data_IF_110525353988
#
_entry.id   IF_110525353988
#
_cell.length_a   1.000
_cell.length_b   1.000
_cell.length_c   1.000
_cell.angle_alpha   90.00
_cell.angle_beta   90.00
_cell.angle_gamma   90.00
#
_symmetry.space_group_name_H-M   'P 1'
#
loop_
_entity.id
_entity.type
_entity.pdbx_description
1 polymer ?
#
# COMPACT_ATOMS: atom_id res chain seq x y z
N UNK A 1 23.41 13.70 40.54
CA UNK A 1 23.13 14.30 39.31
C UNK A 1 23.18 13.52 38.30
N UNK A 2 23.93 12.30 38.28
CA UNK A 2 24.06 11.48 36.93
C UNK A 2 22.63 10.77 37.05
N UNK A 3 21.87 10.75 37.92
CA UNK A 3 20.83 9.37 37.63
C UNK A 3 19.48 10.22 37.22
N UNK A 4 19.31 11.39 36.94
CA UNK A 4 18.14 12.19 35.86
C UNK A 4 18.59 12.41 34.85
N UNK A 5 19.72 12.23 34.09
CA UNK A 5 20.56 12.46 33.15
C UNK A 5 20.03 11.16 32.15
N UNK A 6 19.30 9.94 33.20
CA UNK A 6 18.83 9.01 32.08
C UNK A 6 17.81 9.46 32.29
N UNK A 7 16.88 10.12 32.81
CA UNK A 7 15.57 10.43 32.57
C UNK A 7 14.89 10.77 31.39
N UNK A 8 15.67 11.61 30.59
CA UNK A 8 15.39 11.88 29.15
C UNK A 8 15.60 11.27 28.02
N UNK A 9 16.71 10.01 28.55
CA UNK A 9 16.98 8.89 26.59
C UNK A 9 15.70 8.97 26.48
N UNK A 10 15.51 9.06 24.45
CA UNK A 10 15.05 8.85 23.71
C UNK A 10 13.77 9.90 23.59
N UNK A 11 14.33 11.33 23.96
CA UNK A 11 13.58 12.21 23.20
C UNK A 11 13.05 11.43 21.69
N UNK A 12 12.09 10.73 21.11
CA UNK A 12 11.10 10.90 20.43
C UNK A 12 11.18 11.13 18.95
N UNK A 13 12.42 10.65 18.59
CA UNK A 13 12.15 10.14 16.89
C UNK A 13 11.83 9.10 16.76
N UNK A 14 10.24 9.02 17.07
CA UNK A 14 9.46 8.18 16.16
C UNK A 14 9.41 9.41 15.15
N UNK A 15 10.16 9.16 13.85
CA UNK A 15 9.41 9.64 12.49
C UNK A 15 8.33 8.30 12.62
N UNK A 16 6.86 8.83 12.76
CA UNK A 16 5.41 8.23 12.26
C UNK A 16 5.72 8.17 10.64
N UNK A 17 6.79 6.97 10.13
CA UNK A 17 6.41 6.84 8.48
C UNK A 17 4.89 6.28 8.05
N UNK A 18 4.13 7.78 7.83
CA UNK A 18 2.88 7.64 7.45
C UNK A 18 2.91 6.32 6.57
N UNK A 19 3.32 5.39 6.54
CA UNK A 19 2.78 4.42 5.18
C UNK A 19 1.33 4.75 4.82
N UNK A 20 1.39 4.70 3.52
CA UNK A 20 0.70 4.77 2.25
C UNK A 20 0.37 3.36 1.68
N UNK A 21 -1.02 2.60 1.49
CA UNK A 21 -1.36 2.07 0.67
C UNK A 21 -2.48 1.26 0.42
N UNK A 22 -3.05 2.18 1.01
CA UNK A 22 -4.64 1.86 1.85
C UNK A 22 -5.61 1.15 0.95
N UNK A 23 -5.42 1.94 -0.49
CA UNK A 23 -6.31 0.73 -1.78
C UNK A 23 -5.22 -0.05 -1.89
N UNK A 24 -4.33 -1.18 -1.97
CA UNK A 24 -3.69 -2.49 -1.60
C UNK A 24 -4.05 -3.47 -0.05
N UNK A 25 -4.36 -2.29 0.57
CA UNK A 25 -4.61 -2.81 1.98
C UNK A 25 -2.81 -3.52 2.82
N UNK A 26 -1.58 -2.71 1.92
CA UNK A 26 -0.16 -3.15 1.95
C UNK A 26 0.24 -1.37 2.53
N UNK A 27 1.53 -1.58 3.34
CA UNK A 27 2.34 -0.59 3.45
C UNK A 27 3.06 0.04 2.45
N UNK A 28 3.87 1.09 1.61
CA UNK A 28 3.85 1.51 0.10
C UNK A 28 3.65 3.35 0.27
N UNK A 29 3.18 3.24 -1.19
CA UNK A 29 2.92 4.71 -1.62
C UNK A 29 1.29 4.52 -1.99
N UNK A 30 0.86 5.38 -2.63
CA UNK A 30 -0.83 5.26 -2.65
C UNK A 30 -1.37 3.97 -4.09
N UNK A 31 -0.40 3.78 -5.05
CA UNK A 31 -0.52 2.66 -5.84
C UNK A 31 0.96 1.80 -5.67
N UNK A 32 1.91 2.77 -5.80
CA UNK A 32 3.09 2.15 -5.88
C UNK A 32 3.80 1.91 -4.56
N UNK A 33 4.18 0.31 -4.76
CA UNK A 33 4.86 -0.60 -3.58
C UNK A 33 6.06 0.12 -3.09
N UNK A 34 6.35 0.24 -2.20
CA UNK A 34 7.65 0.94 -1.46
C UNK A 34 8.41 0.12 -0.55
N UNK A 35 9.98 0.09 -0.08
CA UNK A 35 10.02 -0.74 0.63
C UNK A 35 9.94 -0.52 2.21
N UNK A 36 8.83 0.70 2.07
CA UNK A 36 8.58 1.01 3.98
C UNK A 36 8.06 -0.14 4.66
N UNK A 37 7.79 -0.24 6.22
CA UNK A 37 7.71 -1.49 6.65
C UNK A 37 7.05 -0.71 7.95
N UNK A 38 5.79 -1.23 8.68
CA UNK A 38 5.43 -0.76 10.20
C UNK A 38 6.11 -1.69 10.73
N UNK A 39 6.41 -0.94 12.05
CA UNK A 39 6.53 -2.04 13.19
C UNK A 39 6.27 -3.54 13.58
N UNK A 40 7.30 -4.40 13.97
CA UNK A 40 6.35 -5.21 14.51
C UNK A 40 4.92 -5.61 15.46
N UNK A 41 4.22 -6.31 15.11
CA UNK A 41 2.90 -6.80 15.80
C UNK A 41 1.74 -5.69 15.09
N UNK A 42 1.93 -4.61 14.15
CA UNK A 42 1.05 -3.20 14.27
C UNK A 42 0.18 -4.54 13.13
N UNK A 43 -1.39 -3.91 13.46
CA UNK A 43 -2.47 -4.19 12.79
C UNK A 43 -2.77 -3.69 12.08
N UNK A 44 -3.44 -3.10 11.01
CA UNK A 44 -4.17 -2.12 9.97
C UNK A 44 -5.58 -2.77 9.41
N UNK A 45 -6.64 -1.97 9.95
CA UNK A 45 -7.54 -2.16 9.58
C UNK A 45 -8.28 -1.31 8.44
N UNK A 46 -8.77 -1.43 6.96
CA UNK A 46 -9.16 -0.46 6.67
C UNK A 46 -10.14 -0.44 5.29
N UNK A 47 -11.04 0.29 4.57
CA UNK A 47 -11.86 0.71 3.69
C UNK A 47 -11.41 1.70 3.12
N UNK A 48 -12.13 1.31 1.91
CA UNK A 48 -11.89 2.53 0.46
C UNK A 48 -12.82 2.57 -0.47
N UNK A 49 -13.17 3.82 -0.97
CA UNK A 49 -13.86 3.92 -2.53
C UNK A 49 -12.66 3.69 -3.21
N UNK A 50 -12.66 3.22 -4.14
CA UNK A 50 -12.25 2.98 -5.29
C UNK A 50 -12.39 3.43 -6.62
N UNK A 51 -12.02 4.59 -7.18
CA UNK A 51 -12.32 4.63 -8.75
C UNK A 51 -12.26 3.23 -9.73
N UNK A 52 -13.32 3.91 -10.81
CA UNK A 52 -13.18 2.64 -11.98
C UNK A 52 -11.97 2.48 -12.56
N UNK A 53 -11.68 3.47 -12.57
CA UNK A 53 -9.81 3.54 -13.69
C UNK A 53 -8.93 3.18 -12.73
N UNK A 54 -9.06 3.17 -11.61
CA UNK A 54 -8.09 1.99 -10.84
C UNK A 54 -7.98 0.79 -10.62
N UNK A 55 -9.52 0.12 -10.91
CA UNK A 55 -9.77 -1.23 -11.15
C UNK A 55 -9.46 -1.99 -12.36
N UNK A 56 -9.48 -2.97 -12.48
CA UNK A 56 -9.44 -4.01 -13.24
C UNK A 56 -10.54 -3.74 -14.55
N UNK A 57 -9.94 -3.55 -15.96
CA UNK A 57 -10.94 -2.95 -16.92
C UNK A 57 -12.10 -3.32 -17.08
N UNK A 58 -12.64 -4.71 -16.65
CA UNK A 58 -14.24 -5.36 -16.85
C UNK A 58 -14.83 -4.61 -15.46
N UNK A 59 -14.16 -3.95 -14.67
CA UNK A 59 -14.86 -3.60 -13.73
C UNK A 59 -15.35 -1.94 -14.25
N UNK A 60 -16.53 -1.35 -15.08
CA UNK A 60 -16.95 -0.58 -15.50
C UNK A 60 -17.41 0.21 -14.39
N UNK A 61 -17.52 -0.03 -13.07
CA UNK A 61 -18.06 0.81 -12.04
C UNK A 61 -16.97 1.53 -10.95
N UNK A 62 -17.54 2.47 -10.10
CA UNK A 62 -16.76 2.38 -9.10
C UNK A 62 -17.10 1.34 -8.01
N UNK A 63 -16.11 0.85 -6.92
CA UNK A 63 -16.22 -0.03 -6.34
C UNK A 63 -15.65 0.45 -4.95
N UNK A 64 -15.65 -0.58 -3.61
CA UNK A 64 -15.08 -0.80 -2.20
C UNK A 64 -14.03 -1.81 -2.59
N UNK A 65 -13.30 -1.02 -1.49
CA UNK A 65 -12.20 -2.69 -1.01
C UNK A 65 -12.51 -2.77 0.80
N UNK A 66 -11.90 -3.50 1.46
CA UNK A 66 -11.71 -3.77 2.94
C UNK A 66 -10.33 -4.61 2.81
N UNK A 67 -10.28 -4.58 3.93
CA UNK A 67 -8.83 -5.16 3.99
C UNK A 67 -8.14 -5.39 5.68
N UNK A 68 -7.32 -6.46 5.87
CA UNK A 68 -6.97 -6.93 7.21
C UNK A 68 -5.52 -6.93 7.01
N UNK A 69 -4.42 -6.17 7.26
CA UNK A 69 -3.00 -6.24 6.97
C UNK A 69 -2.92 -6.24 8.73
N UNK A 70 -1.51 -7.13 8.83
CA UNK A 70 -1.05 -7.41 9.79
C UNK A 70 1.14 -7.34 9.40
N UNK A 71 1.66 -6.31 10.09
CA UNK A 71 3.00 -6.64 10.11
C UNK A 71 3.27 -7.45 11.28
N UNK A 72 3.25 -8.88 10.99
CA UNK A 72 3.87 -9.94 12.32
C UNK A 72 5.52 -9.87 12.58
N UNK A 73 6.23 -9.70 11.79
CA UNK A 73 7.64 -8.96 12.40
C UNK A 73 8.59 -7.87 11.52
N UNK A 74 9.07 -6.88 12.09
CA UNK A 74 9.62 -5.37 11.25
C UNK A 74 9.97 -6.30 9.58
N UNK A 75 10.58 -6.99 9.13
CA UNK A 75 9.89 -7.26 7.80
C UNK A 75 9.53 -8.22 7.14
N UNK A 76 8.84 -8.82 7.91
CA UNK A 76 7.49 -9.53 7.35
C UNK A 76 5.56 -9.05 7.58
N UNK A 77 5.04 -8.48 6.20
CA UNK A 77 3.89 -8.03 6.28
C UNK A 77 2.79 -9.10 5.53
N UNK A 78 1.72 -8.98 5.78
CA UNK A 78 0.96 -9.88 5.12
C UNK A 78 -0.49 -9.15 5.28
N UNK A 79 -1.50 -9.22 4.12
CA UNK A 79 -2.55 -9.08 3.99
C UNK A 79 -3.43 -9.51 3.38
N UNK A 80 -4.78 -9.24 3.67
CA UNK A 80 -6.34 -9.85 2.94
C UNK A 80 -7.12 -8.67 2.59
N UNK A 81 -7.05 -8.92 1.23
CA UNK A 81 -7.86 -7.61 0.83
C UNK A 81 -9.74 -8.38 -0.22
N UNK A 82 -10.49 -7.81 0.44
CA UNK A 82 -11.50 -8.05 0.29
C UNK A 82 -11.91 -7.10 -1.08
N UNK A 83 -12.55 -6.80 -2.44
CA UNK A 83 -13.03 -6.02 -3.16
C UNK A 83 -14.33 -5.97 -3.68
N UNK A 84 -15.32 -5.53 -3.40
CA UNK A 84 -16.61 -5.53 -4.22
C UNK A 84 -16.44 -5.88 -5.43
N UNK A 85 -17.41 -6.73 -6.21
CA UNK A 85 -17.93 -6.83 -7.60
C UNK A 85 -19.23 -6.66 -8.23
N UNK A 86 -19.46 -6.47 -8.85
CA UNK A 86 -20.66 -6.84 -9.52
C UNK A 86 -20.84 -8.13 -10.34
N UNK A 87 -21.31 -9.10 -10.00
CA UNK A 87 -21.46 -10.09 -10.62
C UNK A 87 -21.29 -10.66 -11.85
N UNK A 88 -22.40 -9.26 -12.98
CA UNK A 88 -23.19 -9.37 -14.45
C UNK A 88 -21.26 -8.72 -14.84
N UNK A 89 -20.28 -7.77 -14.03
CA UNK A 89 -19.06 -7.73 -14.77
C UNK A 89 -18.30 -8.72 -14.96
N UNK A 90 -18.44 -9.58 -14.47
CA UNK A 90 -18.12 -11.28 -14.67
C UNK A 90 -18.60 -11.91 -15.91
N UNK A 91 -19.93 -11.49 -16.73
CA UNK A 91 -20.70 -12.03 -17.16
C UNK A 91 -21.37 -13.17 -16.98
N UNK A 92 -21.79 -13.22 -15.44
CA UNK A 92 -22.24 -13.62 -14.37
C UNK A 92 -23.65 -13.60 -14.56
N UNK A 93 -24.74 -14.14 -14.62
CA UNK A 93 -26.12 -13.81 -14.01
C UNK A 93 -26.63 -12.97 -12.78
N UNK A 94 -26.89 -12.06 -12.41
CA UNK A 94 -27.29 -11.08 -11.59
C UNK A 94 -28.60 -12.37 -10.89
N UNK A 95 -28.13 -13.24 -9.64
CA UNK A 95 -28.72 -14.09 -8.92
C UNK A 95 -29.94 -13.09 -7.93
N UNK A 96 -30.76 -12.22 -9.09
CA UNK A 96 -32.09 -11.47 -8.29
C UNK A 96 -31.99 -10.49 -7.29
N UNK A 97 -30.52 -10.06 -7.57
CA UNK A 97 -29.96 -9.09 -6.54
C UNK A 97 -29.06 -8.27 -7.24
N UNK A 98 -29.16 -6.96 -7.12
CA UNK A 98 -28.84 -5.33 -7.71
C UNK A 98 -27.79 -4.91 -6.59
N UNK A 99 -26.64 -4.25 -6.95
CA UNK A 99 -25.81 -3.59 -6.89
C UNK A 99 -24.39 -4.61 -6.55
N UNK A 100 -23.10 -4.64 -5.09
CA UNK A 100 -21.82 -4.97 -4.97
C UNK A 100 -23.18 -6.71 -4.65
N UNK A 101 -22.76 -7.85 -5.31
CA UNK A 101 -23.46 -9.18 -5.28
C UNK A 101 -22.14 -9.85 -5.06
N UNK A 102 -21.07 -9.84 -5.32
CA UNK A 102 -20.13 -10.84 -4.76
C UNK A 102 -19.00 -10.20 -4.70
N UNK A 103 -17.45 -11.02 -4.22
CA UNK A 103 -16.25 -10.31 -3.98
C UNK A 103 -15.19 -11.02 -3.87
N UNK A 104 -13.99 -10.19 -4.67
CA UNK A 104 -12.48 -10.81 -4.81
C UNK A 104 -11.98 -10.54 -3.68
N UNK A 105 -11.23 -11.82 -3.63
CA UNK A 105 -10.72 -12.17 -2.28
C UNK A 105 -8.96 -12.71 -2.42
N UNK A 106 -8.22 -11.77 -2.20
CA UNK A 106 -6.59 -11.92 -2.55
C UNK A 106 -5.62 -11.70 -1.31
N UNK A 107 -4.58 -12.18 -1.41
CA UNK A 107 -3.64 -12.23 0.16
C UNK A 107 -2.73 -11.56 -0.59
N UNK A 108 -1.77 -10.40 -0.22
CA UNK A 108 -0.55 -9.57 -0.14
C UNK A 108 0.48 -10.10 0.74
N UNK A 109 1.75 -10.49 0.23
CA UNK A 109 2.73 -10.63 1.34
C UNK A 109 4.27 -9.42 0.93
N UNK A 110 5.00 -9.16 2.04
CA UNK A 110 6.41 -8.26 1.50
C UNK A 110 6.77 -8.84 3.07
N UNK A 111 8.00 -9.18 2.14
CA UNK A 111 9.40 -9.34 2.66
C UNK A 111 10.55 -8.11 2.79
N UNK A 112 10.84 -7.99 4.17
CA UNK A 112 12.17 -6.48 3.59
C UNK A 112 13.56 -7.66 3.70
N UNK A 113 13.97 -7.30 2.40
CA UNK A 113 15.73 -8.06 2.77
C UNK A 113 16.38 -7.38 3.44
N UNK A 114 16.23 -5.87 2.89
CA UNK A 114 17.37 -5.08 3.48
C UNK A 114 16.52 -3.76 4.25
N UNK A 115 17.04 -3.41 5.27
CA UNK A 115 16.58 -2.57 6.28
C UNK A 115 17.44 -1.73 5.84
N UNK A 116 16.68 -0.24 5.69
CA UNK A 116 17.53 1.19 5.22
C UNK A 116 18.53 1.58 6.06
N UNK A 117 20.26 1.69 5.35
CA UNK A 117 20.57 2.16 6.30
C UNK A 117 21.75 0.88 7.05
N UNK A 118 21.61 -0.01 6.74
CA UNK A 118 22.22 -1.72 7.37
C UNK A 118 23.16 -2.16 7.44
N UNK A 119 23.97 -1.60 6.15
CA UNK A 119 25.34 -1.98 5.85
C UNK A 119 26.13 -0.52 5.20
N UNK A 120 25.43 0.17 5.12
CA UNK A 120 26.11 1.41 4.49
C UNK A 120 25.18 2.69 5.08
N UNK A 121 25.30 3.99 5.33
CA UNK A 121 24.56 5.22 6.04
C UNK A 121 23.53 5.38 4.71
N UNK A 122 23.96 5.40 3.22
CA UNK A 122 22.74 5.44 1.72
C UNK A 122 22.38 4.31 1.42
N UNK A 123 22.35 3.60 2.08
CA UNK A 123 22.00 2.08 1.78
C UNK A 123 20.28 2.27 1.45
N UNK A 124 19.74 1.95 0.99
CA UNK A 124 18.21 1.62 0.35
C UNK A 124 17.84 0.89 1.44
N UNK A 125 16.31 0.54 1.91
CA UNK A 125 15.52 -0.46 2.14
C UNK A 125 15.41 -1.26 1.16
N UNK A 126 14.91 -2.72 1.08
CA UNK A 126 14.85 -3.40 0.17
C UNK A 126 13.58 -4.06 0.41
N UNK A 127 12.60 -4.71 -0.66
CA UNK A 127 11.13 -5.18 -0.41
C UNK A 127 11.07 -5.74 -1.49
N UNK A 128 10.70 -7.29 -0.93
CA UNK A 128 10.02 -8.13 -2.50
C UNK A 128 8.63 -8.56 -1.89
N UNK A 129 7.61 -8.39 -2.67
CA UNK A 129 6.29 -8.56 -2.59
C UNK A 129 5.36 -8.83 -3.24
N UNK A 130 4.45 -9.54 -3.21
CA UNK A 130 3.35 -10.27 -4.05
C UNK A 130 2.26 -9.97 -3.30
N UNK A 131 1.30 -9.43 -4.69
CA UNK A 131 -0.22 -9.43 -4.36
C UNK A 131 -1.06 -10.29 -5.49
N UNK A 132 -2.13 -11.12 -4.99
CA UNK A 132 -2.82 -12.13 -5.75
C UNK A 132 -2.30 -13.17 -6.42
N UNK A 133 -0.89 -13.51 -5.96
CA UNK A 133 -0.30 -14.73 -6.66
C UNK A 133 -0.59 -15.83 -7.03
N UNK A 134 -2.04 -16.05 -6.29
CA UNK A 134 -2.69 -17.50 -6.41
C UNK A 134 -3.55 -17.24 -7.37
N UNK A 135 -4.09 -18.42 -8.04
CA UNK A 135 -5.22 -18.15 -8.71
C UNK A 135 -6.36 -20.02 -8.82
N UNK A 136 -7.55 -19.72 -8.73
CA UNK A 136 -8.21 -21.19 -9.27
C UNK A 136 -7.88 -21.85 -10.52
N UNK A 137 -7.11 -21.25 -11.44
CA UNK A 137 -6.94 -22.08 -12.77
C UNK A 137 -5.53 -22.77 -12.10
N UNK A 138 -5.33 -23.85 -12.04
CA UNK A 138 -4.36 -24.91 -12.78
C UNK A 138 -2.67 -24.21 -12.95
N UNK A 139 -2.26 -23.27 -13.40
CA UNK A 139 -1.17 -22.26 -13.46
C UNK A 139 -0.71 -21.46 -11.71
N UNK A 140 -0.12 -22.97 -10.74
CA UNK A 140 -0.94 -22.17 -9.22
C UNK A 140 -0.41 -20.80 -8.98
N UNK A 141 0.97 -20.33 -9.84
CA UNK A 141 1.06 -19.36 -9.44
C UNK A 141 1.02 -18.40 -10.67
N UNK A 142 0.86 -16.52 -10.89
CA UNK A 142 1.11 -16.20 -11.67
C UNK A 142 0.14 -16.49 -12.81
N UNK A 143 -0.92 -16.80 -12.69
CA UNK A 143 -1.61 -17.44 -14.02
C UNK A 143 -1.89 -15.74 -15.05
N UNK A 144 -1.56 -16.04 -16.31
CA UNK A 144 -2.31 -14.94 -17.50
C UNK A 144 -3.69 -14.72 -17.46
N UNK A 145 -4.31 -16.01 -16.37
CA UNK A 145 -5.81 -15.99 -16.65
C UNK A 145 -6.54 -16.21 -15.32
N UNK A 146 -8.10 -15.96 -15.36
CA UNK A 146 -8.75 -16.27 -13.71
C UNK A 146 -8.50 -14.83 -12.88
N UNK A 147 -8.88 -15.23 -11.57
CA UNK A 147 -9.42 -14.71 -10.74
C UNK A 147 -8.18 -13.92 -10.32
N UNK A 148 -6.92 -14.08 -10.34
CA UNK A 148 -5.97 -13.29 -9.91
C UNK A 148 -5.94 -11.46 -10.57
N UNK A 149 -6.90 -10.67 -10.62
CA UNK A 149 -7.63 -9.44 -10.89
C UNK A 149 -5.99 -8.09 -10.36
N UNK A 150 -5.70 -8.93 -9.02
CA UNK A 150 -4.56 -7.93 -8.51
C UNK A 150 -3.29 -8.78 -8.44
N UNK A 151 -3.02 -9.71 -9.64
CA UNK A 151 -0.90 -10.32 -9.42
C UNK A 151 -0.53 -9.31 -9.92
N UNK A 152 0.11 -9.33 -8.80
CA UNK A 152 1.90 -8.77 -9.17
C UNK A 152 2.73 -9.16 -8.33
N UNK A 153 3.62 -9.19 -8.77
CA UNK A 153 5.22 -9.34 -7.93
C UNK A 153 5.85 -7.91 -8.17
N UNK A 154 6.72 -7.84 -6.90
CA UNK A 154 7.56 -6.42 -7.44
C UNK A 154 8.68 -6.32 -6.02
N UNK A 155 9.65 -5.82 -6.95
CA UNK A 155 10.52 -5.35 -6.06
C UNK A 155 10.83 -4.13 -5.69
N UNK A 156 10.91 -3.52 -4.31
CA UNK A 156 10.44 -2.38 -4.15
C UNK A 156 11.99 -1.81 -3.56
N UNK A 157 12.61 -0.12 -3.28
CA UNK A 157 13.48 0.36 -2.74
C UNK A 157 13.27 1.58 -2.25
N UNK A 158 13.45 1.73 -1.13
CA UNK A 158 13.00 3.22 -0.57
C UNK A 158 14.09 4.30 0.14
N UNK A 159 14.56 4.93 0.45
CA UNK A 159 15.39 5.55 1.19
C UNK A 159 14.53 6.86 1.17
N UNK A 160 15.20 7.37 2.08
CA UNK A 160 14.92 9.00 3.19
C UNK A 160 16.08 9.56 3.23
N UNK A 161 15.97 10.93 2.94
CA UNK A 161 16.93 11.97 2.54
C UNK A 161 16.41 13.00 3.68
N UNK A 162 17.22 13.28 4.95
CA UNK A 162 17.56 14.76 5.32
C UNK A 162 17.49 15.95 5.19
N UNK A 163 16.58 16.94 4.78
CA UNK A 163 16.78 18.06 4.05
C UNK A 163 16.63 19.28 5.46
N UNK A 164 17.44 19.94 5.69
CA UNK A 164 17.47 20.59 7.10
C UNK A 164 16.27 19.85 8.05
N UNK A 165 15.08 20.30 8.36
CA UNK A 165 14.72 19.77 9.49
C UNK A 165 13.48 18.96 8.60
N UNK A 166 13.36 18.95 7.48
CA UNK A 166 12.10 18.12 6.45
C UNK A 166 13.09 16.55 6.00
N UNK A 167 12.12 15.29 5.84
CA UNK A 167 12.67 14.04 5.33
C UNK A 167 11.61 13.93 4.11
N UNK A 168 12.30 13.73 3.28
CA UNK A 168 11.79 13.26 2.14
C UNK A 168 12.21 11.47 1.83
N UNK A 169 10.91 10.92 1.58
CA UNK A 169 11.38 9.73 0.82
C UNK A 169 11.46 9.64 -0.12
N UNK A 170 12.36 8.64 -1.37
CA UNK A 170 12.75 8.30 -2.49
C UNK A 170 12.21 7.16 -2.64
N UNK A 171 11.27 6.69 -3.17
CA UNK A 171 10.73 5.35 -3.67
C UNK A 171 10.57 4.59 -5.08
N UNK A 172 11.14 3.63 -5.38
CA UNK A 172 11.84 2.73 -6.37
C UNK A 172 11.03 1.71 -6.72
N UNK A 173 10.51 1.12 -7.56
CA UNK A 173 9.96 -0.37 -7.61
C UNK A 173 10.39 -0.48 -8.97
N UNK A 174 9.88 -1.79 -9.22
CA UNK A 174 9.62 -2.93 -10.71
C UNK A 174 8.15 -3.83 -10.31
N UNK A 175 7.52 -3.53 -11.32
CA UNK A 175 6.36 -4.46 -11.07
C UNK A 175 6.19 -5.43 -12.07
N UNK A 176 6.22 -6.53 -11.72
CA UNK A 176 5.46 -7.85 -12.92
C UNK A 176 4.18 -8.58 -12.74
N UNK A 177 3.74 -8.68 -13.51
CA UNK A 177 2.46 -9.82 -13.45
C UNK A 177 2.43 -10.47 -15.06
N UNK A 178 1.97 -12.01 -15.05
CA UNK A 178 1.67 -11.79 -16.85
C UNK A 178 0.57 -12.17 -17.05
N UNK A 179 -0.42 -11.27 -16.33
CA UNK A 179 -2.21 -11.07 -16.91
C UNK A 179 -1.76 -10.64 -17.99
N UNK A 180 -3.07 -10.58 -18.68
CA UNK A 180 -2.95 -10.23 -20.68
C UNK A 180 -3.95 -9.35 -20.75
N UNK A 181 -5.04 -9.05 -19.70
CA UNK A 181 -5.66 -7.98 -19.54
C UNK A 181 -5.46 -6.76 -18.68
N UNK A 182 -4.85 -7.19 -17.72
CA UNK A 182 -4.52 -6.17 -16.82
C UNK A 182 -2.50 -6.20 -16.80
N UNK A 183 -1.59 -5.40 -17.73
CA UNK A 183 -0.58 -5.68 -17.33
C UNK A 183 0.43 -4.35 -16.78
N UNK A 184 0.63 -4.28 -15.60
CA UNK A 184 1.04 -3.68 -14.66
C UNK A 184 2.30 -3.95 -14.48
N UNK A 185 3.17 -3.91 -15.86
CA UNK A 185 4.64 -4.16 -15.92
C UNK A 185 5.73 -3.00 -15.93
N UNK A 186 6.44 -2.59 -15.45
CA UNK A 186 7.41 -1.62 -15.56
C UNK A 186 7.67 -1.03 -14.20
N UNK A 187 8.44 0.27 -14.02
CA UNK A 187 9.11 1.07 -13.28
C UNK A 187 8.04 1.80 -12.92
N UNK A 188 7.87 1.82 -11.51
CA UNK A 188 6.97 2.91 -10.41
C UNK A 188 7.99 3.26 -9.41
N UNK A 189 7.31 4.74 -9.52
CA UNK A 189 8.47 5.61 -8.68
C UNK A 189 7.23 6.33 -7.68
N UNK A 190 7.99 7.24 -6.59
CA UNK A 190 7.35 8.21 -5.86
C UNK A 190 8.00 9.06 -5.16
N UNK A 191 7.84 9.80 -4.82
CA UNK A 191 8.01 10.94 -3.51
C UNK A 191 6.99 11.17 -2.26
N UNK A 192 7.39 10.92 -1.37
CA UNK A 192 6.47 11.02 -0.31
C UNK A 192 7.07 11.97 0.63
N UNK A 193 6.63 13.37 1.38
CA UNK A 193 6.68 13.99 2.07
C UNK A 193 6.34 14.21 3.33
N UNK A 194 6.58 14.47 4.78
CA UNK A 194 6.34 14.65 5.55
C UNK A 194 6.83 16.04 6.63
N UNK A 195 5.76 17.35 6.29
CA UNK A 195 6.23 18.30 7.22
C UNK A 195 6.62 18.36 8.11
N UNK A 196 7.57 18.72 8.60
CA UNK A 196 8.64 19.01 10.08
C UNK A 196 7.11 19.81 10.72
N UNK A 197 6.54 20.78 10.79
CA UNK A 197 5.78 21.73 11.31
C UNK A 197 4.07 21.13 11.58
N UNK A 198 3.99 20.03 10.37
CA UNK A 198 2.41 19.02 10.80
C UNK A 198 3.19 17.48 10.43
N UNK A 199 3.84 16.87 11.33
CA UNK A 199 4.04 15.54 10.67
C UNK A 199 2.82 14.81 10.96
N UNK A 200 1.29 14.49 10.79
CA UNK A 200 0.60 13.83 10.98
C UNK A 200 0.13 13.85 9.90
N UNK A 201 0.49 15.17 8.65
CA UNK A 201 0.09 15.03 6.96
C UNK A 201 1.43 14.05 6.12
N UNK A 202 1.07 13.42 5.67
CA UNK A 202 1.94 12.86 4.51
C UNK A 202 1.63 13.19 3.11
N UNK A 203 2.29 13.71 2.41
CA UNK A 203 1.89 14.02 0.53
C UNK A 203 2.97 13.38 0.03
N UNK A 204 2.27 12.98 -0.67
CA UNK A 204 2.43 11.64 -1.63
C UNK A 204 2.19 11.78 -3.02
N UNK A 205 3.36 11.96 -3.90
CA UNK A 205 3.36 12.03 -6.02
C UNK A 205 4.02 10.80 -6.45
N UNK A 206 3.45 10.12 -6.88
CA UNK A 206 3.43 8.75 -7.67
C UNK A 206 3.62 8.42 -9.20
N UNK A 207 4.08 7.64 -9.64
CA UNK A 207 3.82 6.73 -10.90
C UNK A 207 4.23 5.58 -10.82
N UNK A 208 2.79 4.64 -10.97
CA UNK A 208 2.22 3.49 -10.55
C UNK A 208 2.57 1.92 -11.78
N UNK A 209 3.58 2.45 -12.50
CA UNK A 209 4.01 2.50 -14.12
C UNK A 209 2.67 2.64 -15.34
N UNK A 210 1.91 2.94 -14.67
CA UNK A 210 1.10 3.19 -15.99
C UNK A 210 0.05 4.78 -15.71
N UNK A 211 0.40 5.40 -14.69
CA UNK A 211 -0.55 7.05 -14.51
C UNK A 211 0.27 7.58 -13.46
N UNK A 212 -0.06 8.83 -13.10
CA UNK A 212 0.49 9.79 -12.10
C UNK A 212 -0.47 9.84 -11.06
N UNK A 213 0.14 9.89 -9.97
CA UNK A 213 -1.45 9.53 -8.97
C UNK A 213 -0.49 11.25 -7.53
N UNK A 214 -1.42 12.10 -6.97
CA UNK A 214 -1.06 12.88 -6.06
C UNK A 214 -1.91 12.45 -5.08
N UNK A 215 -1.53 12.20 -3.97
CA UNK A 215 -2.49 12.33 -2.36
C UNK A 215 -1.86 12.68 -1.49
N UNK A 216 -2.71 12.60 -0.08
CA UNK A 216 -2.07 12.96 1.12
C UNK A 216 -2.80 12.00 2.26
N UNK A 217 -2.20 11.33 3.01
CA UNK A 217 -2.64 10.60 3.71
C UNK A 217 -2.61 11.83 5.67
N UNK A 218 -3.58 11.28 6.17
CA UNK A 218 -3.70 12.24 7.73
C UNK A 218 -4.08 11.43 9.18
N UNK A 219 -3.13 11.69 9.90
CA UNK A 219 -3.01 10.87 11.19
C UNK A 219 -4.13 11.62 11.52
N UNK A 220 -5.11 10.93 12.03
CA UNK A 220 -6.45 11.41 13.33
C UNK A 220 -6.50 10.44 13.99
N UNK A 221 -6.24 11.72 15.43
CA UNK A 221 -6.31 10.21 16.71
C UNK A 221 -5.33 9.36 17.09
N UNK A 222 -4.56 10.18 16.51
CA UNK A 222 -2.89 8.56 16.27
C UNK A 222 -3.18 7.20 15.97
N UNK A 223 -4.14 7.01 15.72
CA UNK A 223 -4.91 5.77 15.21
C UNK A 223 -5.51 5.38 13.66
N UNK A 224 -6.14 6.53 13.47
CA UNK A 224 -7.29 6.68 12.31
C UNK A 224 -6.39 7.36 11.17
N UNK A 225 -6.70 7.27 9.82
CA UNK A 225 -5.43 7.26 8.74
C UNK A 225 -6.59 8.00 7.69
N UNK A 226 -6.62 8.88 7.82
CA UNK A 226 -7.71 9.12 6.09
C UNK A 226 -6.69 9.41 5.11
N UNK A 227 -7.12 8.62 3.86
CA UNK A 227 -6.59 9.12 2.83
C UNK A 227 -7.19 9.55 1.68
N UNK A 228 -6.24 10.69 0.35
CA UNK A 228 -7.24 10.98 -0.41
C UNK A 228 -5.84 10.65 -1.41
N UNK A 229 -7.02 10.90 -2.51
CA UNK A 229 -5.94 10.35 -3.99
C UNK A 229 -6.15 11.31 -5.34
N UNK A 230 -5.69 11.86 -6.44
CA UNK A 230 -6.29 11.60 -7.66
C UNK A 230 -5.57 11.11 -8.41
N UNK A 231 -5.88 10.06 -9.17
CA UNK A 231 -5.14 9.39 -10.51
C UNK A 231 -5.37 10.07 -11.78
N UNK A 232 -4.32 10.47 -12.34
CA UNK A 232 -4.42 11.25 -13.60
C UNK A 232 -4.64 12.82 -13.48
N UNK A 233 -4.62 13.24 -11.97
CA UNK A 233 -5.23 13.99 -11.37
C UNK A 233 -6.75 14.55 -11.46
N UNK A 234 -7.30 13.65 -11.97
CA UNK A 234 -9.00 13.31 -12.36
C UNK A 234 -10.02 12.48 -11.19
N UNK A 235 -9.41 11.36 -11.46
CA UNK A 235 -9.79 10.28 -10.89
C UNK A 235 -9.91 9.89 -9.22
N UNK A 236 -10.83 10.53 -8.78
CA UNK A 236 -10.89 10.44 -6.97
C UNK A 236 -10.84 8.92 -6.57
N UNK A 237 -9.86 8.59 -5.68
CA UNK A 237 -10.15 7.11 -4.31
C UNK A 237 -10.00 7.73 -3.17
N UNK A 238 -10.57 7.41 -2.22
CA UNK A 238 -9.79 7.64 -0.84
C UNK A 238 -10.36 6.77 0.28
N UNK A 239 -9.60 6.83 1.31
CA UNK A 239 -10.69 5.37 2.45
C UNK A 239 -10.02 6.11 3.45
N UNK A 240 -10.12 4.82 4.51
CA UNK A 240 -9.71 4.95 6.36
C UNK A 240 -9.45 4.04 6.46
N UNK A 241 -7.88 3.95 7.50
CA UNK A 241 -7.71 3.25 7.99
C UNK A 241 -7.24 3.02 9.69
N UNK A 242 -7.90 2.47 10.19
CA UNK A 242 -7.45 1.81 11.43
C UNK A 242 -6.39 1.58 12.06
N UNK A 243 -5.48 2.01 12.65
CA UNK A 243 -4.04 1.20 12.79
C UNK A 243 -3.68 1.37 14.55
N UNK A 244 -2.99 0.06 15.00
CA UNK A 244 -3.26 -0.52 15.94
C UNK A 244 -1.78 -1.32 15.98
N UNK A 245 -1.49 -1.81 17.44
CA UNK A 245 -0.44 -2.59 17.75
C UNK A 245 -0.46 -3.56 18.92
N UNK A 246 -0.39 -4.83 18.94
CA UNK A 246 -0.73 -5.79 19.38
C UNK A 246 0.54 -5.97 20.52
N UNK A 247 -0.22 -5.88 22.17
CA UNK A 247 1.19 -6.45 23.17
C UNK A 247 1.76 -7.71 22.65
#
# INVERSE_FOLDING_TARGET
MQKRIIVSCLFLCCTFMLSAQLTYGTTGLLHTPSAEMQKDKTVMLGANFLNKEITPPTWYYHTYNYYLNVTIMPWLEVAYTCTLFKAEALGLKPYGYTGFTNQDRYFSVRLRALKEGQFWKYMPAVVLGTSDPFTSSGDVIASERGNGYYSRFYIAASKHVDIKKETIGIHLSYLYNRRKDYRLNGVAAGISYNPSFHPQLRLIAEYDSKDFALGATYLLFNHLHAQVELQKMKYFTGGLMFKFCLK
#
